data_IF_513243476596
#
_entry.id   IF_513243476596
#
_cell.length_a   1.000
_cell.length_b   1.000
_cell.length_c   1.000
_cell.angle_alpha   90.00
_cell.angle_beta   90.00
_cell.angle_gamma   90.00
#
_symmetry.space_group_name_H-M   'P 1'
#
loop_
_entity.id
_entity.type
_entity.pdbx_description
1 polymer ?
#
# COMPACT_ATOMS: atom_id res chain seq x y z
N UNK A 1 -12.32 -19.61 11.11
CA UNK A 1 -10.56 -18.72 10.53
C UNK A 1 -11.07 -17.28 9.90
N UNK A 2 -10.18 -16.70 11.05
CA UNK A 2 -10.08 -14.90 10.61
C UNK A 2 -9.06 -15.11 8.90
N UNK A 3 -8.56 -14.29 8.76
CA UNK A 3 -7.80 -14.16 7.64
C UNK A 3 -6.63 -14.43 7.60
N UNK A 4 -6.06 -14.35 8.90
CA UNK A 4 -4.70 -14.63 9.39
C UNK A 4 -4.58 -15.96 9.68
N UNK A 5 -5.65 -16.43 10.64
CA UNK A 5 -5.62 -18.07 10.45
C UNK A 5 -5.41 -18.94 9.24
N UNK A 6 -6.14 -18.24 8.27
CA UNK A 6 -6.56 -18.98 7.34
C UNK A 6 -4.72 -18.77 5.95
N UNK A 7 -4.25 -17.68 6.25
CA UNK A 7 -3.17 -17.76 4.91
C UNK A 7 -2.04 -18.56 5.93
N UNK A 8 -2.20 -18.76 7.67
CA UNK A 8 -0.98 -19.44 8.01
C UNK A 8 -0.96 -20.91 7.76
N UNK A 9 -2.42 -21.43 8.34
CA UNK A 9 -2.79 -22.73 8.17
C UNK A 9 -2.17 -23.33 6.76
N UNK A 10 -2.27 -22.53 4.99
CA UNK A 10 -1.88 -22.51 3.89
C UNK A 10 -0.13 -22.64 3.86
N UNK A 11 0.53 -21.94 4.65
CA UNK A 11 2.01 -21.60 5.22
C UNK A 11 2.76 -23.05 5.31
N UNK A 12 1.32 -23.49 6.64
CA UNK A 12 2.03 -24.33 7.40
C UNK A 12 1.31 -25.97 6.59
N UNK A 13 0.89 -25.78 5.50
CA UNK A 13 0.58 -27.07 4.64
C UNK A 13 1.68 -27.11 3.31
N UNK A 14 2.75 -26.11 3.24
CA UNK A 14 3.62 -25.89 2.50
C UNK A 14 3.26 -25.04 1.14
N UNK A 15 1.95 -24.48 1.06
CA UNK A 15 1.91 -23.46 0.59
C UNK A 15 2.56 -22.29 0.36
N UNK A 16 2.99 -21.37 -0.94
CA UNK A 16 3.48 -20.18 -1.10
C UNK A 16 2.58 -19.51 -1.13
N UNK A 17 2.61 -18.08 -0.50
CA UNK A 17 2.12 -17.40 -0.19
C UNK A 17 2.51 -15.74 -1.26
N UNK A 18 2.00 -15.19 -2.22
CA UNK A 18 3.05 -14.52 -2.70
C UNK A 18 2.20 -13.14 -2.48
N UNK A 19 3.10 -11.78 -1.62
CA UNK A 19 2.99 -10.67 -1.81
C UNK A 19 3.53 -9.80 -2.56
N UNK A 20 2.63 -7.95 -2.24
CA UNK A 20 3.18 -7.80 -3.67
C UNK A 20 4.46 -6.82 -3.52
N UNK A 21 4.90 -6.09 -4.18
CA UNK A 21 6.80 -5.14 -3.89
C UNK A 21 6.35 -3.89 -4.16
N UNK A 22 7.49 -3.66 -4.41
CA UNK A 22 8.26 -2.15 -5.07
C UNK A 22 6.79 -0.99 -4.95
N UNK A 23 5.80 -0.70 -4.49
CA UNK A 23 4.73 -0.01 -4.13
C UNK A 23 5.59 1.55 -4.78
N UNK A 24 6.59 1.73 -4.21
CA UNK A 24 6.78 3.26 -4.39
C UNK A 24 7.59 3.32 -5.68
N UNK A 25 8.33 2.47 -6.29
CA UNK A 25 8.33 2.80 -7.45
C UNK A 25 7.82 2.38 -8.24
N UNK A 26 6.88 1.61 -8.57
CA UNK A 26 5.72 1.90 -9.54
C UNK A 26 5.26 3.21 -9.34
N UNK A 27 5.18 3.92 -8.20
CA UNK A 27 4.20 5.39 -8.03
C UNK A 27 5.10 6.01 -9.34
N UNK A 28 6.55 6.37 -8.43
CA UNK A 28 7.42 6.94 -9.43
C UNK A 28 7.06 6.52 -10.77
N UNK A 29 7.09 5.35 -11.61
CA UNK A 29 7.33 4.97 -12.97
C UNK A 29 6.01 5.53 -13.45
N UNK A 30 4.36 5.66 -12.78
CA UNK A 30 3.54 6.40 -13.32
C UNK A 30 3.52 7.94 -13.26
N UNK A 31 4.66 8.17 -12.54
CA UNK A 31 4.79 9.96 -12.92
C UNK A 31 4.21 10.50 -11.68
N UNK A 32 4.54 10.05 -10.46
CA UNK A 32 3.84 10.44 -9.60
C UNK A 32 4.92 11.14 -8.56
N UNK A 33 4.87 12.36 -8.03
CA UNK A 33 5.84 13.44 -8.21
C UNK A 33 6.15 12.41 -6.16
N UNK A 34 7.70 12.05 -5.92
CA UNK A 34 8.01 12.41 -4.96
C UNK A 34 8.11 13.27 -3.70
N UNK A 35 7.67 13.36 -2.87
CA UNK A 35 8.01 14.20 -1.60
C UNK A 35 8.75 14.41 -0.50
N UNK A 36 9.65 14.99 -0.73
CA UNK A 36 11.13 15.01 -0.21
C UNK A 36 10.99 14.51 1.32
N UNK A 37 11.95 13.83 1.91
CA UNK A 37 11.80 12.99 3.26
C UNK A 37 11.05 12.39 3.59
N UNK A 38 9.67 12.28 2.28
CA UNK A 38 8.81 11.11 2.90
C UNK A 38 8.80 10.08 1.13
N UNK A 39 9.47 10.40 0.74
CA UNK A 39 9.17 9.49 -0.96
C UNK A 39 7.89 9.23 -1.76
N UNK A 40 7.82 8.32 -1.80
CA UNK A 40 6.18 7.80 -2.31
C UNK A 40 5.05 8.27 -1.50
N UNK A 41 5.24 8.09 -0.27
CA UNK A 41 4.22 8.56 0.65
C UNK A 41 2.90 9.54 0.20
N UNK A 42 3.58 10.67 -0.32
CA UNK A 42 2.57 11.60 -0.82
C UNK A 42 1.94 11.46 -1.89
N UNK A 43 2.24 10.22 -2.57
CA UNK A 43 0.64 9.65 -3.57
C UNK A 43 -0.57 9.47 -2.84
N UNK A 44 -0.58 9.14 -1.86
CA UNK A 44 -1.69 8.83 -0.60
C UNK A 44 -2.58 9.73 -1.00
N UNK A 45 -2.65 10.74 -0.62
CA UNK A 45 -3.16 12.15 -1.09
C UNK A 45 -2.62 12.76 -2.18
N UNK A 46 -1.72 12.99 -3.03
CA UNK A 46 -2.27 13.46 -4.58
C UNK A 46 -2.16 12.87 -5.46
N UNK A 47 -2.37 11.52 -5.84
CA UNK A 47 -2.64 10.77 -6.38
C UNK A 47 -3.39 9.26 -6.15
N UNK A 48 -4.74 9.33 -5.43
CA UNK A 48 -5.11 7.91 -4.70
C UNK A 48 -5.56 6.66 -5.84
N UNK A 49 -5.79 7.40 -6.85
CA UNK A 49 -6.61 6.30 -7.42
C UNK A 49 -5.36 5.70 -8.37
N UNK A 50 -4.06 6.53 -8.65
CA UNK A 50 -3.13 6.04 -9.48
C UNK A 50 -2.56 4.99 -8.19
N UNK A 51 -2.70 4.98 -6.92
CA UNK A 51 -1.76 3.69 -6.18
C UNK A 51 -2.97 2.79 -6.02
N UNK A 52 -4.19 3.25 -5.99
CA UNK A 52 -5.25 2.17 -5.70
C UNK A 52 -5.51 0.73 -7.05
N UNK A 53 -4.86 1.56 -8.13
CA UNK A 53 -4.56 0.73 -9.25
C UNK A 53 -3.11 0.31 -8.74
N UNK A 54 -2.21 0.27 -8.95
CA UNK A 54 -0.99 -0.34 -8.35
C UNK A 54 -1.51 -1.38 -7.62
N UNK A 55 -2.11 -1.46 -6.45
CA UNK A 55 -2.45 -2.58 -5.73
C UNK A 55 -3.37 -3.22 -6.31
N UNK A 56 -4.74 -3.05 -7.34
CA UNK A 56 -5.20 -3.70 -7.81
C UNK A 56 -4.38 -4.67 -8.87
N UNK A 57 -3.65 -4.39 -9.62
CA UNK A 57 -2.55 -4.72 -10.52
C UNK A 57 -1.62 -5.69 -9.99
N UNK A 58 -1.32 -5.59 -8.82
CA UNK A 58 -0.59 -6.36 -7.97
C UNK A 58 -0.79 -7.99 -7.91
N UNK A 59 -2.51 -6.99 -6.59
CA UNK A 59 -3.59 -8.69 -6.52
C UNK A 59 -3.73 -9.54 -7.73
N UNK A 60 -4.06 -8.87 -9.68
CA UNK A 60 -4.23 -9.53 -10.08
C UNK A 60 -2.92 -10.18 -10.97
N UNK A 61 -1.64 -9.83 -9.87
CA UNK A 61 -0.82 -10.80 -10.76
C UNK A 61 -0.88 -11.98 -9.59
N UNK A 62 -1.42 -12.01 -8.81
CA UNK A 62 -1.31 -13.21 -7.73
C UNK A 62 -0.80 -12.97 -6.83
N UNK A 63 -0.66 -11.39 -6.29
CA UNK A 63 -0.46 -10.65 -4.88
C UNK A 63 -1.75 -11.14 -3.65
N UNK A 64 -1.56 -12.45 -3.07
CA UNK A 64 -2.89 -12.77 -2.08
C UNK A 64 -2.26 -11.42 -0.33
N UNK A 65 -1.75 -10.76 -0.47
CA UNK A 65 -1.23 -10.14 0.79
C UNK A 65 -0.52 -8.80 0.20
N UNK A 66 -1.40 -7.83 0.37
CA UNK A 66 -0.67 -6.48 -0.14
C UNK A 66 -0.13 -5.38 1.25
N UNK A 67 0.88 -4.23 0.86
CA UNK A 67 1.06 -4.08 2.15
C UNK A 67 0.72 -2.28 1.64
N UNK A 68 -0.14 -1.62 2.37
CA UNK A 68 -0.21 0.21 2.41
C UNK A 68 0.63 0.26 2.57
N UNK A 69 0.66 1.99 1.91
CA UNK A 69 1.92 2.93 1.46
C UNK A 69 1.99 3.67 2.16
N UNK A 70 2.41 2.95 3.72
CA UNK A 70 2.80 3.64 5.02
C UNK A 70 4.12 3.54 5.25
N UNK A 71 4.98 3.27 3.80
CA UNK A 71 6.19 2.88 4.59
C UNK A 71 7.26 3.98 5.25
N UNK A 72 6.75 5.36 4.24
CA UNK A 72 7.12 6.50 4.59
C UNK A 72 6.71 7.86 4.95
N UNK A 73 5.52 7.37 5.84
CA UNK A 73 4.56 8.12 6.13
C UNK A 73 4.34 8.43 7.92
N UNK A 74 5.50 7.81 8.28
CA UNK A 74 5.66 7.92 9.60
C UNK A 74 5.79 9.35 10.39
N UNK A 75 5.53 9.56 11.38
CA UNK A 75 5.23 11.21 11.62
C UNK A 75 6.58 12.10 11.65
N UNK A 76 7.83 11.38 12.14
CA UNK A 76 8.82 12.29 11.94
C UNK A 76 9.36 12.02 10.48
N UNK A 77 8.53 11.32 9.38
CA UNK A 77 9.66 11.65 8.02
C UNK A 77 8.55 12.57 7.11
N UNK A 78 7.00 12.66 7.89
CA UNK A 78 5.85 13.82 7.05
C UNK A 78 6.37 15.16 7.79
N UNK A 79 6.60 14.98 9.51
CA UNK A 79 7.03 16.37 10.02
C UNK A 79 8.35 17.12 9.24
N UNK A 80 9.64 16.37 8.52
CA UNK A 80 10.52 16.30 8.00
C UNK A 80 10.44 17.38 6.13
N UNK A 81 8.79 16.40 5.84
CA UNK A 81 8.36 16.60 4.70
C UNK A 81 7.46 18.26 4.77
N UNK A 82 7.47 19.03 6.21
CA UNK A 82 6.72 19.86 6.44
C UNK A 82 4.83 19.17 6.27
N UNK A 83 4.50 17.99 6.49
CA UNK A 83 3.32 17.58 6.39
C UNK A 83 2.55 17.05 7.58
N UNK A 84 2.99 16.71 9.00
CA UNK A 84 2.94 16.38 9.76
C UNK A 84 1.28 16.21 10.23
N UNK A 85 1.03 17.79 9.89
CA UNK A 85 -0.58 17.93 10.53
C UNK A 85 -1.32 16.95 9.85
N UNK A 86 -0.85 16.30 8.07
CA UNK A 86 -1.69 15.50 7.80
C UNK A 86 -1.69 13.96 8.21
N UNK A 87 -1.00 13.58 9.23
CA UNK A 87 -0.14 12.20 9.59
C UNK A 87 -1.25 10.94 9.23
N UNK A 88 -2.33 11.38 10.45
CA UNK A 88 -3.65 10.53 10.15
C UNK A 88 -4.30 10.78 8.66
N UNK A 89 -4.39 11.43 8.35
CA UNK A 89 -4.93 11.33 6.94
C UNK A 89 -4.07 10.67 5.95
N UNK A 90 -2.69 10.49 6.28
CA UNK A 90 -2.21 10.17 4.99
C UNK A 90 -2.38 8.33 5.56
N UNK A 91 -1.89 8.22 6.63
CA UNK A 91 -2.33 6.63 6.98
C UNK A 91 -3.55 5.81 6.97
N UNK A 92 -4.58 6.55 7.63
CA UNK A 92 -6.35 6.08 7.03
C UNK A 92 -6.32 5.62 5.65
N UNK A 93 -5.77 6.91 5.05
CA UNK A 93 -6.08 7.06 3.22
C UNK A 93 -5.16 5.44 2.59
N UNK A 94 -4.17 5.60 2.89
CA UNK A 94 -3.42 4.21 2.77
C UNK A 94 -4.02 3.06 2.44
N UNK A 95 -4.53 3.07 4.11
CA UNK A 95 -5.04 1.92 4.10
C UNK A 95 -6.34 1.38 3.66
N UNK A 96 -7.40 2.59 3.87
CA UNK A 96 -8.75 2.64 3.21
C UNK A 96 -8.32 2.01 1.31
N UNK A 97 -7.31 2.92 0.72
CA UNK A 97 -6.89 2.52 -0.41
C UNK A 97 -6.67 1.31 -0.91
N UNK A 98 -6.09 0.23 -0.23
CA UNK A 98 -5.37 -1.03 0.08
C UNK A 98 -6.81 -1.84 0.36
N UNK A 99 -7.54 -1.44 1.21
CA UNK A 99 -9.03 -1.94 1.59
C UNK A 99 -9.94 -2.11 0.22
N UNK A 100 -9.70 -1.09 -0.26
CA UNK A 100 -11.08 -0.90 -1.62
C UNK A 100 -10.13 -1.69 -2.35
N UNK A 101 -9.15 -1.62 -2.99
CA UNK A 101 -8.56 -2.70 -3.88
C UNK A 101 -9.07 -4.29 -3.37
N UNK A 102 -9.04 -4.70 -2.22
CA UNK A 102 -8.72 -5.95 -2.51
C UNK A 102 -10.58 -6.27 -2.41
N UNK A 103 -10.82 -5.00 -1.99
CA UNK A 103 -13.02 -5.46 -1.74
C UNK A 103 -13.21 -5.51 -3.38
N UNK A 104 -12.64 -4.77 -4.18
CA UNK A 104 -13.50 -4.58 -5.80
C UNK A 104 -12.55 -6.08 -6.93
N UNK A 105 -11.84 -6.57 -6.10
CA UNK A 105 -11.16 -7.86 -6.59
C UNK A 105 -11.12 -9.24 -5.85
N UNK A 106 -12.42 -9.87 -6.86
CA UNK A 106 -12.79 -11.11 -6.06
C UNK A 106 -11.76 -11.90 -6.24
N UNK A 107 -11.46 -12.61 -5.61
CA UNK A 107 -10.37 -13.71 -5.75
C UNK A 107 -10.90 -15.09 -5.35
#
# INVERSE_FOLDING_TARGET
MNSYQKIMARIEAGEKIIIDSATGTELERHGVPQLENAWNGGGTLSHPEILKQIHKEYIRAGAEIIISNTFATLKSALRDAGKEDNFETYNRRAIKLASEALSLIHI
#
